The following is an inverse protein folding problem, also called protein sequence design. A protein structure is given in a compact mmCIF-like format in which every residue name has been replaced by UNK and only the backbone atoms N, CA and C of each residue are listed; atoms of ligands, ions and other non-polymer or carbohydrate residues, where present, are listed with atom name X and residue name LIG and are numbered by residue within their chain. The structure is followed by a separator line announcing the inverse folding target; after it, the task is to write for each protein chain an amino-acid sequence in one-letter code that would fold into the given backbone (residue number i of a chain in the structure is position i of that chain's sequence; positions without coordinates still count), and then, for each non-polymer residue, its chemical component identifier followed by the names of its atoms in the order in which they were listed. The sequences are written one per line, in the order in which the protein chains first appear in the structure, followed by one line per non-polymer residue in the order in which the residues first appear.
data_IF_118709036878
#
_entry.id   IF_118709036878
#
_cell.length_a   1.000
_cell.length_b   1.000
_cell.length_c   1.000
_cell.angle_alpha   90.00
_cell.angle_beta   90.00
_cell.angle_gamma   90.00
#
_symmetry.space_group_name_H-M   'P 1'
#
loop_
_entity.id
_entity.type
_entity.pdbx_description
1 polymer ?
#
# COMPACT_ATOMS: atom_id res chain seq x y z
N UNK A 1 -9.53 10.04 -6.13
CA UNK A 1 -10.81 9.58 -5.54
C UNK A 1 -10.97 9.49 -4.26
N UNK A 2 -11.51 10.30 -2.84
CA UNK A 2 -11.70 10.28 -1.62
C UNK A 2 -12.16 11.94 -1.10
N UNK A 3 -11.78 12.57 -1.82
CA UNK A 3 -12.01 14.51 -1.06
C UNK A 3 -13.46 14.53 -0.71
N UNK A 4 -14.61 13.83 -1.31
CA UNK A 4 -15.93 13.70 -0.92
C UNK A 4 -16.63 12.62 0.17
N UNK A 5 -16.15 12.06 0.52
CA UNK A 5 -16.52 11.28 1.62
C UNK A 5 -16.01 11.36 2.98
N UNK A 6 -16.80 12.02 3.52
CA UNK A 6 -16.59 12.00 5.46
C UNK A 6 -15.79 11.18 6.09
N UNK A 7 -14.74 11.92 6.78
CA UNK A 7 -13.62 11.87 6.95
C UNK A 7 -13.67 10.41 8.62
N UNK A 8 -15.12 10.88 9.30
CA UNK A 8 -15.67 9.91 10.37
C UNK A 8 -15.55 8.31 9.52
N UNK A 9 -16.31 8.14 8.37
CA UNK A 9 -16.10 6.56 8.19
C UNK A 9 -14.73 5.65 8.19
N UNK A 10 -13.90 6.77 8.28
CA UNK A 10 -12.11 5.99 8.13
C UNK A 10 -11.76 5.93 9.60
N UNK A 11 -12.37 6.65 10.73
CA UNK A 11 -11.91 6.71 12.24
C UNK A 11 -13.14 5.69 12.93
N UNK A 12 -12.66 4.50 12.73
CA UNK A 12 -13.63 3.31 12.94
C UNK A 12 -13.11 3.31 14.61
N UNK A 13 -13.57 3.36 15.71
CA UNK A 13 -13.39 2.53 16.69
C UNK A 13 -13.15 1.18 16.61
N UNK A 14 -12.19 0.28 17.15
CA UNK A 14 -12.16 -1.21 17.62
C UNK A 14 -13.21 -1.68 18.27
N UNK A 15 -14.53 -1.31 17.74
CA UNK A 15 -15.76 -2.46 18.46
C UNK A 15 -15.25 -3.62 17.63
N UNK A 16 -15.88 -4.46 18.11
CA UNK A 16 -15.77 -6.25 17.50
C UNK A 16 -16.87 -6.46 16.73
N UNK A 17 -17.43 -5.49 16.54
CA UNK A 17 -18.77 -6.03 15.38
C UNK A 17 -18.60 -5.56 13.66
N UNK A 18 -17.84 -7.13 13.67
CA UNK A 18 -17.72 -7.39 12.20
C UNK A 18 -18.51 -6.94 11.76
N UNK A 19 -18.48 -5.73 10.23
CA UNK A 19 -19.25 -5.26 9.64
C UNK A 19 -20.05 -6.64 8.16
N UNK A 20 -19.07 -7.71 7.72
CA UNK A 20 -19.56 -8.53 7.12
C UNK A 20 -19.34 -10.31 7.48
N UNK A 21 -20.16 -10.85 7.39
CA UNK A 21 -20.07 -12.58 7.48
C UNK A 21 -18.91 -13.09 6.62
N UNK A 22 -17.99 -14.05 7.97
CA UNK A 22 -16.69 -14.12 7.40
C UNK A 22 -16.85 -15.00 5.45
N UNK A 23 -17.42 -15.45 5.16
CA UNK A 23 -17.56 -15.79 3.49
C UNK A 23 -17.77 -14.66 2.23
N UNK A 24 -18.00 -13.45 3.07
CA UNK A 24 -18.12 -11.98 2.01
C UNK A 24 -16.98 -11.46 2.48
N UNK A 25 -16.22 -11.70 3.31
CA UNK A 25 -14.96 -11.01 3.68
C UNK A 25 -13.71 -11.57 2.98
N UNK A 26 -13.99 -13.33 2.58
CA UNK A 26 -13.41 -14.29 2.00
C UNK A 26 -13.06 -13.96 0.42
N UNK A 27 -14.74 -13.76 0.26
CA UNK A 27 -14.68 -13.08 -1.69
C UNK A 27 -14.18 -12.23 -2.14
N UNK A 28 -14.57 -11.03 -1.10
CA UNK A 28 -13.60 -9.96 -1.15
C UNK A 28 -12.51 -9.72 -1.21
N UNK A 29 -11.73 -10.30 -0.48
CA UNK A 29 -10.24 -10.49 -0.27
C UNK A 29 -9.37 -11.25 -1.53
N UNK A 30 -10.56 -12.80 -2.15
CA UNK A 30 -10.27 -13.41 -3.04
C UNK A 30 -10.15 -12.57 -4.40
N UNK A 31 -11.18 -11.79 -4.85
CA UNK A 31 -11.00 -11.00 -6.08
C UNK A 31 -9.78 -9.38 -5.61
N UNK A 32 -9.63 -9.12 -4.47
CA UNK A 32 -7.97 -8.34 -4.33
C UNK A 32 -7.36 -9.14 -4.55
N UNK A 33 -7.06 -10.61 -4.26
CA UNK A 33 -6.00 -10.95 -4.82
C UNK A 33 -5.71 -11.26 -6.11
N UNK A 34 -7.15 -12.53 -7.07
CA UNK A 34 -6.52 -11.71 -8.44
C UNK A 34 -6.21 -10.49 -9.36
N UNK A 35 -6.52 -9.17 -8.69
CA UNK A 35 -6.56 -7.86 -8.54
C UNK A 35 -5.06 -7.77 -8.93
N UNK A 36 -4.62 -8.27 -7.23
CA UNK A 36 -3.01 -8.21 -7.22
C UNK A 36 -1.94 -8.66 -7.98
N UNK A 37 -2.46 -10.01 -8.25
CA UNK A 37 -1.89 -10.80 -9.24
C UNK A 37 -1.22 -10.43 -10.43
N UNK A 38 -2.23 -9.51 -10.76
CA UNK A 38 -2.21 -8.65 -12.00
C UNK A 38 -1.69 -7.54 -12.36
N UNK A 39 -2.43 -6.85 -11.22
CA UNK A 39 -1.95 -5.18 -11.92
C UNK A 39 -1.45 -4.96 -10.35
N UNK A 40 -0.90 -5.41 -9.20
CA UNK A 40 -0.70 -4.96 -7.79
C UNK A 40 -0.60 -3.24 -7.43
N UNK A 41 -0.55 -2.34 -8.66
CA UNK A 41 -0.59 -0.92 -8.34
C UNK A 41 -1.70 -0.77 -7.17
N UNK A 42 -1.94 -0.28 -6.59
CA UNK A 42 -2.88 0.50 -5.39
C UNK A 42 -3.84 -0.55 -4.91
N UNK A 43 -3.44 -2.10 -4.41
CA UNK A 43 -3.99 -2.75 -4.06
C UNK A 43 -4.44 -2.41 -2.07
N UNK A 44 -3.13 -2.03 -1.72
CA UNK A 44 -3.49 -1.50 -0.30
C UNK A 44 -4.11 -1.10 -0.04
N UNK A 45 -4.56 0.15 -0.97
CA UNK A 45 -5.68 0.79 -1.01
C UNK A 45 -7.38 0.42 -0.99
N UNK A 46 -7.12 -0.69 -1.84
CA UNK A 46 -8.38 -1.54 -1.89
C UNK A 46 -8.51 -2.67 -0.50
N UNK A 47 -7.77 -3.03 -0.34
CA UNK A 47 -7.58 -3.85 1.28
C UNK A 47 -8.13 -3.44 2.54
N UNK A 48 -7.42 -1.83 2.14
CA UNK A 48 -8.36 -0.50 3.24
C UNK A 48 -9.04 -0.79 3.32
N UNK A 49 -10.16 -0.29 2.35
CA UNK A 49 -11.25 0.07 1.65
C UNK A 49 -12.16 -0.85 2.49
N UNK A 50 -12.11 -2.84 2.02
CA UNK A 50 -12.73 -3.59 1.88
C UNK A 50 -12.73 -3.74 4.09
N UNK A 51 -11.24 -3.30 4.59
CA UNK A 51 -11.49 -3.59 5.78
C UNK A 51 -12.17 -2.56 6.95
N UNK A 52 -11.79 -1.38 6.49
CA UNK A 52 -12.27 -0.05 7.42
C UNK A 52 -13.68 0.41 7.13
N UNK A 53 -13.72 0.23 5.87
CA UNK A 53 -15.78 0.39 5.20
C UNK A 53 -16.63 -0.74 5.03
N UNK A 54 -15.88 -2.12 4.88
CA UNK A 54 -16.96 -3.03 4.73
C UNK A 54 -16.80 -3.32 6.26
N UNK A 55 -15.94 -4.10 6.42
CA UNK A 55 -15.50 -5.21 7.92
C UNK A 55 -15.25 -4.00 9.02
N UNK A 56 -15.37 -2.73 9.32
CA UNK A 56 -15.33 -2.40 10.08
C UNK A 56 -14.02 -2.01 10.68
N UNK A 57 -13.18 -2.86 10.23
CA UNK A 57 -11.56 -2.25 11.07
C UNK A 57 -11.05 -0.96 11.51
N UNK A 58 -10.46 -1.26 13.12
CA UNK A 58 -9.60 -0.07 12.97
C UNK A 58 -8.69 -0.24 12.12
N UNK A 59 -8.52 1.47 11.41
CA UNK A 59 -7.71 2.12 11.16
C UNK A 59 -6.03 1.07 10.69
N UNK A 60 -5.79 1.17 12.17
CA UNK A 60 -4.17 0.53 12.97
C UNK A 60 -4.15 -1.29 12.21
N UNK A 61 -5.17 -1.82 12.78
CA UNK A 61 -5.42 -3.29 13.05
C UNK A 61 -5.72 -3.59 11.15
N UNK A 62 -6.50 -3.00 10.21
CA UNK A 62 -6.46 -2.91 8.85
C UNK A 62 -5.68 -2.76 8.50
N UNK A 63 -4.39 -1.95 8.71
CA UNK A 63 -2.66 -1.88 8.17
C UNK A 63 -1.87 -2.72 8.72
N UNK A 64 -1.97 -3.37 9.96
CA UNK A 64 -1.00 -4.53 10.11
C UNK A 64 -1.77 -5.68 9.05
N UNK A 65 -2.98 -6.17 9.04
CA UNK A 65 -3.66 -7.00 8.02
C UNK A 65 -2.92 -6.65 6.34
N UNK A 66 -3.13 -5.48 5.75
CA UNK A 66 -2.64 -4.88 4.61
C UNK A 66 -1.40 -5.52 4.17
N UNK A 67 -0.68 -4.80 5.37
CA UNK A 67 1.21 -5.49 5.69
C UNK A 67 1.55 -6.83 5.46
N UNK A 68 0.91 -7.70 6.25
CA UNK A 68 0.53 -9.03 6.21
C UNK A 68 0.40 -9.74 5.25
N UNK A 69 -0.68 -9.25 4.37
CA UNK A 69 -0.87 -10.23 3.25
C UNK A 69 -0.25 -9.32 2.12
N UNK A 70 0.49 -8.32 1.89
CA UNK A 70 1.21 -7.99 1.08
C UNK A 70 2.77 -8.40 1.09
N UNK A 71 2.87 -8.94 1.75
CA UNK A 71 3.92 -9.74 2.52
C UNK A 71 3.76 -11.25 1.83
N UNK A 72 2.58 -11.94 2.42
CA UNK A 72 2.19 -13.02 1.58
C UNK A 72 1.77 -13.20 0.52
N UNK A 73 1.85 -11.94 -0.35
CA UNK A 73 1.86 -11.96 -2.40
C UNK A 73 3.36 -11.70 -2.36
N UNK A 74 4.28 -11.19 -1.93
CA UNK A 74 5.51 -10.38 -2.19
C UNK A 74 6.48 -11.40 -2.24
N UNK A 75 6.81 -12.55 -1.05
CA UNK A 75 7.21 -13.25 -1.09
C UNK A 75 7.29 -14.88 -2.28
N UNK A 76 6.07 -15.12 -2.58
CA UNK A 76 6.03 -16.42 -3.24
C UNK A 76 6.57 -15.46 -4.43
N UNK A 77 5.81 -14.03 -5.09
CA UNK A 77 6.28 -13.68 -6.08
C UNK A 77 7.50 -13.10 -5.99
N UNK A 78 8.55 -13.35 -5.64
CA UNK A 78 9.96 -12.25 -5.39
C UNK A 78 10.58 -13.84 -5.67
N UNK A 79 10.55 -14.64 -4.92
CA UNK A 79 11.17 -16.09 -5.28
C UNK A 79 11.05 -16.49 -6.87
N UNK A 80 10.04 -16.58 -7.17
CA UNK A 80 9.47 -17.33 -8.56
C UNK A 80 10.38 -15.83 -9.56
N UNK A 81 10.44 -14.77 -9.18
CA UNK A 81 11.01 -13.57 -9.91
C UNK A 81 13.04 -14.52 -9.93
N UNK A 82 13.44 -14.95 -8.14
CA UNK A 82 14.78 -15.09 -8.37
C UNK A 82 15.29 -16.22 -9.67
N UNK A 83 13.88 -17.35 -9.37
CA UNK A 83 14.22 -18.53 -10.21
C UNK A 83 14.35 -18.36 -11.42
N UNK A 84 13.57 -17.55 -12.35
CA UNK A 84 13.38 -17.25 -13.14
C UNK A 84 14.28 -16.27 -14.19
N UNK A 85 15.21 -16.00 -13.70
CA UNK A 85 16.66 -14.82 -13.74
C UNK A 85 15.95 -13.59 -13.84
N UNK A 86 14.83 -12.83 -13.52
CA UNK A 86 14.45 -11.88 -14.08
C UNK A 86 14.92 -10.58 -12.83
N UNK A 87 15.73 -10.85 -11.92
CA UNK A 87 16.16 -10.49 -10.98
C UNK A 87 17.70 -9.45 -11.08
N UNK A 88 17.36 -8.24 -11.78
CA UNK A 88 18.57 -7.81 -11.54
C UNK A 88 18.88 -6.94 -10.00
N UNK A 89 19.74 -7.56 -9.77
CA UNK A 89 20.52 -7.35 -8.28
C UNK A 89 20.70 -6.28 -7.55
N UNK A 90 21.31 -5.20 -7.91
CA UNK A 90 21.72 -4.04 -8.05
C UNK A 90 20.95 -2.69 -7.90
N UNK A 91 20.19 -3.08 -8.91
CA UNK A 91 18.84 -2.19 -8.42
C UNK A 91 17.30 -2.82 -7.63
N UNK A 92 17.33 -3.71 -7.39
CA UNK A 92 16.42 -4.50 -6.49
C UNK A 92 17.30 -4.06 -5.41
N UNK A 93 18.35 -4.49 -4.90
CA UNK A 93 19.00 -4.05 -3.38
C UNK A 93 18.81 -2.64 -3.49
N UNK A 94 19.30 -1.92 -4.02
CA UNK A 94 19.23 -0.47 -3.34
C UNK A 94 17.55 0.40 -3.52
N UNK A 95 16.57 -0.42 -4.28
CA UNK A 95 15.23 -0.41 -3.47
C UNK A 95 14.72 -1.17 -2.29
N UNK A 96 15.12 -2.46 -2.77
CA UNK A 96 14.80 -2.62 -0.92
C UNK A 96 15.17 -2.00 0.39
N UNK A 97 16.61 -1.28 -0.02
CA UNK A 97 17.06 -0.58 1.50
C UNK A 97 16.56 0.30 1.32
N UNK A 98 16.60 1.45 0.19
CA UNK A 98 15.91 2.27 0.07
C UNK A 98 14.40 2.69 0.68
N UNK A 99 13.47 1.55 0.35
CA UNK A 99 12.06 1.18 0.49
C UNK A 99 12.08 1.09 2.44
N UNK A 100 13.21 0.13 2.56
CA UNK A 100 13.14 0.01 4.34
C UNK A 100 13.50 1.46 5.05
N UNK A 101 14.48 2.16 4.55
CA UNK A 101 14.58 3.39 5.06
C UNK A 101 13.48 4.12 5.25
N UNK A 102 13.09 4.66 4.08
CA UNK A 102 11.67 5.34 4.30
C UNK A 102 10.43 5.42 5.17
N UNK A 103 10.64 3.52 4.54
CA UNK A 103 9.16 2.78 5.66
C UNK A 103 9.53 3.28 7.28
N UNK A 104 10.70 3.08 7.51
CA UNK A 104 11.26 2.97 9.07
C UNK A 104 10.74 4.48 9.59
N UNK A 105 11.55 5.83 8.91
CA UNK A 105 11.97 6.84 8.89
C UNK A 105 10.40 7.13 9.18
N UNK A 106 9.45 7.22 7.87
CA UNK A 106 8.17 7.79 8.28
C UNK A 106 7.40 6.81 9.18
N UNK A 107 7.54 6.14 9.86
CA UNK A 107 6.88 5.68 10.68
C UNK A 107 7.48 5.71 11.84
N UNK A 108 8.35 6.32 12.35
CA UNK A 108 9.18 6.71 13.60
C UNK A 108 8.80 7.86 13.77
N UNK A 109 9.72 8.92 12.72
CA UNK A 109 9.87 10.17 13.04
C UNK A 109 8.80 11.07 12.55
N UNK A 110 8.17 10.67 11.09
CA UNK A 110 7.11 11.86 10.66
C UNK A 110 5.68 11.68 11.21
N UNK A 111 5.39 10.62 11.61
CA UNK A 111 4.40 10.60 12.84
C UNK A 111 4.75 11.80 13.91
N UNK A 112 5.66 12.03 14.80
CA UNK A 112 5.74 12.77 15.55
C UNK A 112 5.74 13.92 15.29
N UNK A 113 6.07 14.61 14.37
CA UNK A 113 6.35 15.69 13.52
C UNK A 113 5.10 16.74 13.34
N UNK A 114 4.14 17.70 14.15
CA UNK A 114 3.23 18.84 13.88
C UNK A 114 3.81 19.28 12.67
N UNK A 115 2.76 19.25 11.57
CA UNK A 115 2.46 19.63 9.96
C UNK A 115 3.95 18.88 9.34
N UNK A 116 4.51 17.26 9.52
CA UNK A 116 5.13 16.88 8.32
C UNK A 116 4.22 16.24 7.56
N UNK A 117 2.92 16.28 8.12
CA UNK A 117 1.77 15.51 6.48
C UNK A 117 1.86 16.93 5.54
N UNK A 118 1.87 18.18 5.47
CA UNK A 118 2.07 18.74 3.99
C UNK A 118 3.31 18.90 4.21
N UNK A 119 4.63 19.08 4.27
CA UNK A 119 5.98 18.74 4.17
C UNK A 119 5.74 17.12 3.10
N UNK A 120 5.14 16.33 3.43
CA UNK A 120 5.34 14.56 2.69
C UNK A 120 4.57 14.56 1.63
N UNK A 121 2.90 15.19 2.04
CA UNK A 121 2.43 15.63 0.75
C UNK A 121 3.37 15.90 -0.73
N UNK A 122 3.86 17.36 -0.55
CA UNK A 122 4.61 17.88 -1.51
C UNK A 122 5.36 17.41 -1.80
N UNK A 123 6.34 16.43 -0.97
CA UNK A 123 7.66 15.92 -1.80
C UNK A 123 7.05 14.89 -2.39
N UNK A 124 6.23 14.37 -2.09
CA UNK A 124 5.05 13.16 -3.05
C UNK A 124 4.74 13.41 -4.18
N UNK A 125 4.07 14.99 -4.35
CA UNK A 125 4.09 15.44 -5.51
C UNK A 125 5.35 15.72 -6.30
N UNK A 126 5.86 15.77 -5.26
CA UNK A 126 7.54 16.25 -6.85
C UNK A 126 7.76 15.50 -6.89
N UNK A 127 8.49 14.34 -6.32
CA UNK A 127 9.10 12.90 -6.68
C UNK A 127 8.19 12.31 -7.49
N UNK A 128 6.88 12.15 -7.57
CA UNK A 128 5.98 11.56 -8.66
C UNK A 128 5.97 12.19 -9.94
N UNK A 129 5.76 13.42 -9.83
CA UNK A 129 5.89 14.22 -10.74
C UNK A 129 6.96 14.17 -11.78
N UNK A 130 8.29 13.99 -11.10
CA UNK A 130 9.53 14.54 -11.93
C UNK A 130 9.25 12.82 -12.71
N UNK A 131 9.26 11.59 -12.02
CA UNK A 131 8.99 10.09 -12.35
C UNK A 131 8.33 10.49 -13.79
N UNK A 132 7.63 10.96 -13.40
CA UNK A 132 6.57 10.90 -14.66
C UNK A 132 7.24 11.76 -15.99
N UNK A 133 7.54 12.61 -15.71
CA UNK A 133 8.34 13.73 -16.75
C UNK A 133 9.30 12.65 -17.04
N UNK A 134 10.62 11.98 -16.61
CA UNK A 134 11.41 11.03 -16.79
C UNK A 134 11.04 10.20 -17.55
N UNK A 135 9.66 9.67 -17.17
CA UNK A 135 9.60 8.67 -18.14
C UNK A 135 8.90 9.05 -19.23
N UNK A 136 8.42 9.59 -19.68
CA UNK A 136 7.61 10.61 -20.97
C UNK A 136 8.78 10.80 -21.76
N UNK A 137 10.17 11.31 -21.32
CA UNK A 137 11.26 12.10 -22.01
C UNK A 137 11.92 10.32 -22.28
N UNK A 138 11.79 9.58 -21.58
CA UNK A 138 12.38 8.30 -22.16
C UNK A 138 11.55 7.42 -23.09
N UNK A 139 10.78 7.51 -23.23
CA UNK A 139 9.91 7.31 -24.11
C UNK A 139 9.66 7.75 -25.50
N UNK A 140 10.03 9.22 -25.72
CA UNK A 140 9.75 9.68 -26.86
C UNK A 140 11.59 9.96 -27.29
N UNK A 141 12.57 9.64 -26.91
CA UNK A 141 13.68 9.66 -27.08
C UNK A 141 14.38 7.88 -26.88
#
# INVERSE_FOLDING_TARGET
FTLFWGEKRWIGSSESVRGLSPFKSALYFFMIGFYGGYVQMGIGVLMLSVLVLADKWSLRDANVIKLLMAAILAIPAGVIYIFNDLVIWRPSLILAFGSILGAWFGARYIIRIPKAQRYVRWLLIFVVSAGALQAIYKAIL
#
